data_IF_808291532370
#
_entry.id   IF_808291532370
#
_cell.length_a   1.000
_cell.length_b   1.000
_cell.length_c   1.000
_cell.angle_alpha   90.00
_cell.angle_beta   90.00
_cell.angle_gamma   90.00
#
_symmetry.space_group_name_H-M   'P 1'
#
loop_
_entity.id
_entity.type
_entity.pdbx_description
1 polymer ?
#
# COMPACT_ATOMS: atom_id res chain seq x y z
N UNK A 1 6.80 -16.21 6.12
CA UNK A 1 7.70 -15.25 6.17
C UNK A 1 7.76 -14.97 7.96
N UNK A 2 7.23 -14.54 8.82
CA UNK A 2 6.77 -13.71 10.15
C UNK A 2 7.31 -15.51 10.77
N UNK A 3 5.81 -16.10 10.70
CA UNK A 3 5.56 -17.36 11.05
C UNK A 3 8.02 -18.22 11.00
N UNK A 4 7.93 -17.97 10.35
CA UNK A 4 9.61 -18.82 9.17
C UNK A 4 10.45 -18.18 10.18
N UNK A 5 10.27 -17.22 10.45
CA UNK A 5 11.32 -16.23 10.95
C UNK A 5 11.36 -16.54 12.50
N UNK A 6 10.28 -16.63 13.41
CA UNK A 6 9.94 -17.20 14.83
C UNK A 6 10.23 -18.24 14.67
N UNK A 7 10.13 -19.63 13.94
CA UNK A 7 10.42 -20.62 14.35
C UNK A 7 12.39 -20.95 14.14
N UNK A 8 12.60 -20.47 13.23
CA UNK A 8 14.56 -19.79 13.17
C UNK A 8 14.89 -19.34 14.49
N UNK A 9 13.62 -18.37 15.17
CA UNK A 9 14.43 -17.59 16.51
C UNK A 9 14.23 -19.07 17.46
N UNK A 10 13.29 -19.59 17.57
CA UNK A 10 12.82 -20.89 18.50
C UNK A 10 14.24 -21.73 18.54
N UNK A 11 14.40 -22.14 17.49
CA UNK A 11 15.47 -23.38 16.78
C UNK A 11 16.92 -22.60 17.57
N UNK A 12 17.31 -21.34 17.29
CA UNK A 12 18.32 -20.71 17.38
C UNK A 12 18.58 -20.66 19.40
N UNK A 13 17.48 -20.94 20.03
CA UNK A 13 17.70 -21.44 21.48
C UNK A 13 18.19 -22.83 21.78
N UNK A 14 17.79 -23.30 20.77
CA UNK A 14 17.99 -24.91 21.82
C UNK A 14 19.42 -24.92 21.77
N UNK A 15 19.58 -25.98 22.94
CA UNK A 15 21.23 -26.27 23.03
C UNK A 15 22.24 -27.41 22.51
N UNK A 16 21.21 -28.07 21.70
CA UNK A 16 21.84 -29.29 20.64
C UNK A 16 21.96 -28.75 19.31
N UNK A 17 21.67 -27.54 18.83
CA UNK A 17 22.26 -26.99 17.55
C UNK A 17 23.53 -26.79 17.81
N UNK A 18 23.73 -27.12 16.50
CA UNK A 18 25.35 -26.98 16.41
C UNK A 18 25.46 -25.48 16.11
N UNK A 19 27.35 -24.58 16.49
CA UNK A 19 26.85 -23.52 16.75
C UNK A 19 27.17 -22.95 15.07
N UNK A 20 27.52 -23.50 14.50
CA UNK A 20 27.72 -23.13 12.81
C UNK A 20 26.39 -23.28 12.16
N UNK A 21 25.40 -24.31 12.39
CA UNK A 21 23.97 -23.58 12.34
C UNK A 21 22.95 -22.82 13.00
N UNK A 22 23.43 -22.80 13.93
CA UNK A 22 22.92 -21.30 14.52
C UNK A 22 23.14 -19.95 13.99
N UNK A 23 24.88 -19.94 13.76
CA UNK A 23 24.93 -18.78 12.90
C UNK A 23 24.30 -18.51 11.54
N UNK A 24 24.42 -19.80 10.49
CA UNK A 24 23.76 -19.68 9.20
C UNK A 24 22.12 -19.28 9.42
N UNK A 25 21.57 -20.12 10.50
CA UNK A 25 19.63 -19.81 10.53
C UNK A 25 19.54 -18.31 11.20
N UNK A 26 20.37 -17.67 11.98
CA UNK A 26 20.37 -16.58 12.70
C UNK A 26 20.66 -15.23 11.15
N UNK A 27 21.76 -15.69 10.33
CA UNK A 27 22.12 -15.30 9.22
C UNK A 27 21.12 -14.75 8.21
N UNK A 28 19.78 -15.86 7.63
CA UNK A 28 19.05 -15.87 7.19
C UNK A 28 17.57 -15.30 7.88
N UNK A 29 17.69 -15.30 9.03
CA UNK A 29 16.65 -14.48 9.91
C UNK A 29 16.35 -13.16 9.08
N UNK A 30 18.11 -12.38 9.68
CA UNK A 30 18.34 -11.01 9.49
C UNK A 30 18.04 -10.66 8.21
N UNK A 31 18.04 -11.58 6.98
CA UNK A 31 18.27 -11.35 5.66
C UNK A 31 16.64 -11.10 5.53
N UNK A 32 15.72 -12.13 5.83
CA UNK A 32 14.47 -12.06 5.98
C UNK A 32 13.49 -11.04 6.83
N UNK A 33 14.03 -10.50 7.59
CA UNK A 33 13.59 -9.49 8.51
C UNK A 33 14.21 -8.27 7.87
N UNK A 34 14.91 -7.55 7.38
CA UNK A 34 15.45 -6.93 6.31
C UNK A 34 15.11 -6.41 5.53
N UNK A 35 14.76 -7.99 4.43
CA UNK A 35 13.48 -7.81 3.20
C UNK A 35 11.97 -7.11 3.85
N UNK A 36 11.52 -8.07 4.62
CA UNK A 36 10.05 -7.48 5.62
C UNK A 36 10.18 -6.48 5.92
N UNK A 37 11.08 -5.42 6.45
CA UNK A 37 11.50 -4.03 6.98
C UNK A 37 11.15 -3.49 5.40
N UNK A 38 12.28 -3.46 4.32
CA UNK A 38 11.90 -2.61 3.11
C UNK A 38 10.23 -3.10 2.78
N UNK A 39 9.78 -4.15 2.43
CA UNK A 39 8.35 -4.19 2.48
C UNK A 39 7.26 -3.26 3.32
N UNK A 40 7.46 -3.46 4.42
CA UNK A 40 6.31 -2.36 5.07
C UNK A 40 6.71 -1.10 4.91
N UNK A 41 7.98 -0.58 4.51
CA UNK A 41 8.00 1.04 4.41
C UNK A 41 8.10 0.98 2.83
N UNK A 42 7.91 0.66 1.84
CA UNK A 42 7.52 0.46 1.12
C UNK A 42 6.06 0.30 0.50
N UNK A 43 5.26 -0.09 1.32
CA UNK A 43 3.91 -0.14 1.46
C UNK A 43 3.21 1.03 1.67
N UNK A 44 3.89 1.59 3.33
CA UNK A 44 3.08 2.75 3.66
C UNK A 44 2.98 3.67 2.46
N UNK A 45 4.93 4.12 2.03
CA UNK A 45 4.90 5.29 1.35
C UNK A 45 4.16 4.79 -0.14
N UNK A 46 3.52 3.51 -0.29
CA UNK A 46 2.73 3.86 -2.07
C UNK A 46 1.51 3.71 -1.62
N UNK A 47 0.89 3.23 -0.38
CA UNK A 47 -0.57 3.71 0.56
C UNK A 47 -0.28 5.56 0.55
N UNK A 48 0.21 6.23 1.11
CA UNK A 48 0.01 7.32 1.22
C UNK A 48 0.11 8.27 -0.40
N UNK A 49 0.92 8.07 -1.02
CA UNK A 49 0.92 8.40 -2.58
C UNK A 49 -0.58 7.97 -3.08
N UNK A 50 -0.89 7.19 -3.39
CA UNK A 50 -2.51 6.36 -3.41
C UNK A 50 -2.93 7.14 -2.92
N UNK A 51 -3.79 7.29 -1.85
CA UNK A 51 -4.39 8.12 -1.14
C UNK A 51 -4.66 9.61 -1.65
N UNK A 52 -3.28 9.99 -1.62
CA UNK A 52 -2.94 11.67 -2.27
C UNK A 52 -3.53 12.08 -3.42
N UNK A 53 -3.44 11.33 -4.13
CA UNK A 53 -3.62 11.12 -5.50
C UNK A 53 -4.99 10.62 -5.76
N UNK A 54 -5.78 9.56 -4.95
CA UNK A 54 -7.28 9.22 -5.35
C UNK A 54 -8.06 10.58 -4.77
N UNK A 55 -7.23 11.33 -3.70
CA UNK A 55 -7.76 12.35 -3.03
C UNK A 55 -7.90 13.46 -3.98
N UNK A 56 -6.91 13.87 -4.73
CA UNK A 56 -6.89 14.58 -5.58
C UNK A 56 -7.97 15.01 -6.90
N UNK A 57 -8.40 13.72 -7.28
CA UNK A 57 -9.40 12.86 -7.78
C UNK A 57 -10.72 13.42 -7.50
N UNK A 58 -10.83 13.42 -6.28
CA UNK A 58 -12.21 13.33 -5.62
C UNK A 58 -12.55 14.85 -5.36
N UNK A 59 -11.64 15.72 -5.24
CA UNK A 59 -11.63 17.06 -5.04
C UNK A 59 -12.37 17.96 -6.08
N UNK A 60 -12.61 17.02 -7.21
CA UNK A 60 -13.00 17.83 -8.68
C UNK A 60 -14.30 16.41 -8.19
N UNK A 61 -14.75 16.19 -7.75
CA UNK A 61 -15.95 15.44 -7.81
C UNK A 61 -17.33 16.88 -8.55
N UNK A 62 -17.58 17.91 -7.84
CA UNK A 62 -18.26 18.34 -8.01
C UNK A 62 -18.60 19.46 -9.68
N UNK A 63 -17.28 18.88 -10.64
CA UNK A 63 -17.35 18.58 -11.59
C UNK A 63 -18.46 17.51 -12.70
N UNK A 64 -19.11 16.72 -12.11
CA UNK A 64 -19.87 15.60 -12.31
C UNK A 64 -21.51 15.61 -11.58
N UNK A 65 -21.06 16.61 -10.60
CA UNK A 65 -22.45 16.45 -9.48
C UNK A 65 -22.41 16.04 -8.06
N UNK A 66 -20.95 15.30 -7.76
CA UNK A 66 -21.13 14.59 -6.80
C UNK A 66 -20.36 15.17 -5.55
N UNK A 67 -20.33 15.15 -4.34
CA UNK A 67 -19.30 15.71 -2.64
C UNK A 67 -19.29 14.75 -2.37
N UNK A 68 -17.71 14.71 -2.12
CA UNK A 68 -16.87 14.08 -1.82
C UNK A 68 -15.92 14.94 -0.90
N UNK A 69 -16.17 16.33 -1.03
CA UNK A 69 -15.71 17.03 -0.20
C UNK A 69 -14.45 16.70 1.48
N UNK A 70 -15.00 16.08 2.15
CA UNK A 70 -14.65 15.41 3.29
C UNK A 70 -13.64 14.47 3.25
N UNK A 71 -14.24 13.23 1.98
CA UNK A 71 -12.99 12.67 1.93
C UNK A 71 -12.11 13.23 1.17
N UNK A 72 -11.85 13.83 0.18
CA UNK A 72 -10.72 14.78 -0.52
C UNK A 72 -9.96 15.49 0.22
N UNK A 73 -10.78 16.71 1.77
CA UNK A 73 -9.83 16.76 2.32
C UNK A 73 -9.18 16.43 3.83
N UNK A 74 -9.40 15.12 3.27
CA UNK A 74 -8.50 14.28 4.75
C UNK A 74 -7.11 14.25 4.48
N UNK A 75 -6.51 13.87 5.40
CA UNK A 75 -4.94 13.78 5.31
C UNK A 75 -4.75 12.17 6.13
N UNK A 76 -3.47 11.50 5.59
CA UNK A 76 -2.78 10.34 5.84
C UNK A 76 -1.63 10.69 7.43
N UNK A 77 -2.61 11.18 8.36
CA UNK A 77 -1.20 11.81 9.71
C UNK A 77 -1.11 10.58 10.71
N UNK A 78 -1.73 9.62 10.55
CA UNK A 78 -1.36 8.22 10.83
C UNK A 78 -0.75 6.90 9.81
N UNK A 79 0.10 6.90 9.73
CA UNK A 79 1.45 6.07 8.74
C UNK A 79 0.91 4.70 9.08
N UNK A 80 0.28 4.14 10.35
CA UNK A 80 0.22 2.62 10.00
C UNK A 80 -0.19 2.22 8.71
N UNK A 81 -0.10 1.12 8.32
CA UNK A 81 -0.56 0.28 6.99
C UNK A 81 -1.49 0.27 7.56
N UNK A 82 -2.59 -0.26 8.39
CA UNK A 82 -4.00 -0.78 8.33
C UNK A 82 -4.92 0.89 8.33
N UNK A 83 -4.45 1.62 8.87
CA UNK A 83 -4.99 3.06 9.31
C UNK A 83 -4.89 3.44 7.85
N UNK A 84 -3.68 3.88 6.93
CA UNK A 84 -3.67 4.25 5.49
C UNK A 84 -4.19 2.82 4.75
N UNK A 85 -4.46 2.12 4.62
CA UNK A 85 -5.33 0.70 3.85
C UNK A 85 -7.13 1.13 4.00
N UNK A 86 -7.12 1.45 5.54
CA UNK A 86 -8.88 1.50 5.53
C UNK A 86 -9.06 3.02 4.82
N UNK A 87 -8.09 4.05 5.01
CA UNK A 87 -8.00 4.88 3.82
C UNK A 87 -8.41 4.88 2.73
N UNK A 88 -7.95 3.99 1.93
CA UNK A 88 -7.28 4.15 0.73
C UNK A 88 -8.78 2.81 0.62
N UNK A 89 -9.30 2.24 0.88
CA UNK A 89 -10.17 1.14 0.48
C UNK A 89 -11.74 2.24 0.63
N UNK A 90 -12.27 3.45 1.85
CA UNK A 90 -12.62 4.51 1.55
C UNK A 90 -12.41 5.31 0.09
N UNK A 91 -11.33 5.90 -0.04
CA UNK A 91 -11.20 6.44 -1.17
C UNK A 91 -11.73 5.70 -2.42
N UNK A 92 -11.07 4.18 -2.61
CA UNK A 92 -11.22 3.57 -3.53
C UNK A 92 -13.09 3.38 -4.26
N UNK A 93 -13.30 3.33 -3.17
CA UNK A 93 -14.78 2.92 -3.36
C UNK A 93 -15.97 4.11 -3.51
N UNK A 94 -15.27 5.42 -3.15
CA UNK A 94 -15.81 6.92 -3.57
C UNK A 94 -15.28 7.23 -5.38
N UNK A 95 -13.94 6.71 -5.75
CA UNK A 95 -13.27 6.51 -7.05
C UNK A 95 -14.35 5.80 -7.99
N UNK A 96 -14.90 4.77 -7.69
CA UNK A 96 -16.10 3.95 -8.24
C UNK A 96 -16.84 4.82 -8.39
N UNK A 97 -17.97 5.14 -7.84
CA UNK A 97 -18.68 6.38 -7.69
C UNK A 97 -18.69 7.49 -8.73
N UNK A 98 -17.19 8.30 -9.00
CA UNK A 98 -16.92 9.37 -9.53
C UNK A 98 -16.88 8.99 -11.08
N UNK A 99 -16.03 7.51 -11.18
CA UNK A 99 -16.03 7.21 -12.33
C UNK A 99 -17.18 6.62 -13.26
N UNK A 100 -18.37 6.45 -12.24
CA UNK A 100 -19.40 6.19 -13.13
C UNK A 100 -20.11 7.68 -13.24
N UNK A 101 -19.70 8.40 -12.84
CA UNK A 101 -20.20 9.52 -12.84
C UNK A 101 -19.40 10.48 -14.19
N UNK A 102 -18.41 10.09 -14.09
CA UNK A 102 -17.44 11.03 -14.73
C UNK A 102 -17.80 10.27 -16.84
N UNK A 103 -18.17 9.21 -16.65
CA UNK A 103 -18.31 8.59 -18.00
C UNK A 103 -19.58 8.98 -18.58
N UNK A 104 -20.51 9.41 -17.85
CA UNK A 104 -21.74 10.23 -18.26
C UNK A 104 -21.78 11.66 -18.67
N UNK A 105 -20.55 12.40 -18.25
CA UNK A 105 -20.25 13.87 -17.69
C UNK A 105 -19.09 14.60 -17.40
N UNK A 106 -18.49 13.97 -18.11
CA UNK A 106 -16.86 14.81 -17.63
C UNK A 106 -15.53 13.46 -18.13
N UNK A 107 -15.66 13.36 -19.08
CA UNK A 107 -14.49 13.23 -19.97
C UNK A 107 -13.39 13.28 -19.64
N UNK A 108 -12.87 14.07 -19.58
CA UNK A 108 -11.39 14.77 -19.07
C UNK A 108 -11.19 14.11 -18.03
N UNK A 109 -12.01 14.09 -16.57
CA UNK A 109 -12.13 13.67 -15.34
C UNK A 109 -12.16 12.23 -15.47
N UNK A 110 -12.93 11.61 -16.51
CA UNK A 110 -12.10 9.68 -16.58
C UNK A 110 -11.39 9.91 -17.42
N UNK A 111 -10.61 10.56 -17.80
CA UNK A 111 -9.56 10.26 -18.60
C UNK A 111 -8.09 10.48 -17.90
N UNK A 112 -8.43 11.30 -16.64
CA UNK A 112 -7.01 11.61 -15.45
C UNK A 112 -8.07 10.42 -14.53
N UNK A 113 -8.97 9.46 -14.42
CA UNK A 113 -9.21 8.66 -13.43
C UNK A 113 -8.68 7.21 -13.90
N UNK A 114 -8.55 7.20 -15.49
CA UNK A 114 -7.85 6.38 -16.10
C UNK A 114 -6.24 6.13 -16.21
N UNK A 115 -5.71 7.29 -16.18
CA UNK A 115 -4.46 7.56 -15.88
C UNK A 115 -4.13 7.02 -14.75
N UNK A 116 -4.68 7.29 -13.62
CA UNK A 116 -4.42 7.13 -12.36
C UNK A 116 -4.37 5.61 -11.65
N UNK A 117 -5.21 5.04 -12.35
CA UNK A 117 -5.46 3.47 -12.58
C UNK A 117 -4.33 2.79 -12.90
N UNK A 118 -4.11 3.05 -14.06
CA UNK A 118 -2.98 2.82 -14.86
C UNK A 118 -1.85 3.28 -13.85
N UNK A 119 -1.14 4.21 -13.42
CA UNK A 119 -0.58 4.63 -12.40
C UNK A 119 -0.11 3.76 -11.14
N UNK A 120 -1.72 3.46 -10.84
CA UNK A 120 -1.29 2.74 -9.25
C UNK A 120 -1.45 1.40 -9.47
N UNK A 121 -1.50 0.70 -10.72
CA UNK A 121 -1.11 -0.34 -10.97
C UNK A 121 0.56 -0.80 -11.25
N UNK A 122 1.25 0.44 -12.08
CA UNK A 122 2.18 0.24 -12.46
C UNK A 122 3.64 -0.02 -11.19
N UNK A 123 2.57 1.47 -9.69
CA UNK A 123 3.50 1.65 -8.87
C UNK A 123 3.50 0.48 -7.63
N UNK A 124 2.33 -0.54 -8.01
CA UNK A 124 2.37 -2.12 -7.72
C UNK A 124 2.74 -3.49 -8.07
N UNK A 125 3.31 -3.15 -9.54
CA UNK A 125 4.01 -4.00 -9.83
C UNK A 125 5.74 -3.63 -9.53
N UNK A 126 6.23 -2.65 -9.67
CA UNK A 126 7.54 -2.13 -8.98
C UNK A 126 7.61 -2.41 -7.66
N UNK A 127 6.58 -2.54 -6.81
CA UNK A 127 6.90 -2.90 -5.85
C UNK A 127 7.00 -4.57 -5.46
N UNK A 128 6.62 -5.49 -6.68
CA UNK A 128 6.47 -6.50 -6.69
C UNK A 128 7.91 -7.10 -7.10
N UNK A 129 9.03 -5.95 -7.56
CA UNK A 129 10.04 -6.87 -8.25
C UNK A 129 10.84 -6.93 -7.67
N UNK A 130 11.51 -7.97 -7.21
CA UNK A 130 12.82 -7.98 -6.17
C UNK A 130 14.08 -7.20 -7.05
N UNK A 131 14.70 -6.36 -6.58
CA UNK A 131 15.48 -5.60 -7.10
C UNK A 131 17.02 -6.47 -6.54
#
# INVERSE_FOLDING_TARGET
MLAEIAGLAIRNTMPDVHPADRASSLGLSALLLSMAAEVWDGTAARLVEENRAVRALLARAGEVGLDFAALAAGDDADLRISSLQAGNDALRAALITLHAAAEAKGAALEADIWAELVASTERRKMAASPV
#
